data_IF_404248915448
#
_entry.id   IF_404248915448
#
_cell.length_a   1.000
_cell.length_b   1.000
_cell.length_c   1.000
_cell.angle_alpha   90.00
_cell.angle_beta   90.00
_cell.angle_gamma   90.00
#
_symmetry.space_group_name_H-M   'P 1'
#
loop_
_entity.id
_entity.type
_entity.pdbx_description
1 polymer ?
#
# COMPACT_ATOMS: atom_id res chain seq x y z
N UNK A 1 -5.26 16.38 13.13
CA UNK A 1 -4.82 15.77 15.23
C UNK A 1 -2.92 15.71 14.28
N UNK A 2 -1.93 15.83 14.66
CA UNK A 2 -0.17 15.89 14.20
C UNK A 2 0.17 14.37 14.38
N UNK A 3 1.15 14.02 13.44
CA UNK A 3 1.18 12.75 12.91
C UNK A 3 2.16 12.35 14.91
N UNK A 4 1.78 10.91 14.66
CA UNK A 4 2.93 10.49 15.79
C UNK A 4 4.21 10.93 15.80
N UNK A 5 4.48 11.61 17.22
CA UNK A 5 5.56 12.00 16.92
C UNK A 5 6.71 10.76 17.19
N UNK A 6 7.55 10.50 16.57
CA UNK A 6 9.50 9.83 16.51
C UNK A 6 9.74 8.91 17.52
N UNK A 7 9.47 9.41 19.35
CA UNK A 7 9.81 8.93 20.15
C UNK A 7 9.34 7.12 20.21
N UNK A 8 10.09 6.37 20.52
CA UNK A 8 9.64 4.60 20.77
C UNK A 8 8.66 4.76 21.44
N UNK A 9 7.87 4.07 21.12
CA UNK A 9 6.42 4.27 22.04
C UNK A 9 6.02 3.03 22.37
N UNK A 10 5.77 2.74 23.71
CA UNK A 10 5.20 1.31 24.45
C UNK A 10 3.35 0.68 23.62
N UNK A 11 3.37 -0.23 23.66
CA UNK A 11 2.22 -0.71 23.41
C UNK A 11 1.12 -0.27 24.20
N UNK A 12 1.18 0.19 25.08
CA UNK A 12 0.25 1.37 25.70
C UNK A 12 0.41 2.75 25.30
N UNK A 13 1.36 2.95 24.79
CA UNK A 13 1.40 4.22 24.60
C UNK A 13 0.55 4.43 23.38
N UNK A 14 0.89 3.73 21.88
CA UNK A 14 0.25 3.03 21.12
C UNK A 14 -1.39 2.91 21.39
N UNK A 15 -1.64 2.33 21.84
CA UNK A 15 -2.99 1.96 22.17
C UNK A 15 -3.91 3.56 22.84
N UNK A 16 -3.10 4.27 23.79
CA UNK A 16 -3.86 5.40 23.94
C UNK A 16 -3.69 6.47 22.93
N UNK A 17 -2.72 6.65 22.02
CA UNK A 17 -2.47 7.22 21.04
C UNK A 17 -3.50 7.25 19.72
N UNK A 18 -3.82 5.72 19.43
CA UNK A 18 -4.67 5.25 18.16
C UNK A 18 -6.13 5.15 19.12
N UNK A 19 -6.16 5.11 19.96
CA UNK A 19 -7.42 5.10 20.74
C UNK A 19 -7.64 6.82 21.15
N UNK A 20 -7.06 7.49 20.76
CA UNK A 20 -7.56 8.94 20.62
C UNK A 20 -7.96 9.59 19.29
N UNK A 21 -7.53 8.43 18.24
CA UNK A 21 -7.53 8.55 16.77
C UNK A 21 -8.97 7.86 16.64
N UNK A 22 -9.10 7.03 17.09
CA UNK A 22 -10.61 6.25 16.96
C UNK A 22 -11.77 6.94 17.54
N UNK A 23 -11.55 8.11 17.83
CA UNK A 23 -12.72 8.57 18.56
C UNK A 23 -13.10 9.94 17.46
N UNK A 24 -12.42 10.30 16.75
CA UNK A 24 -12.15 11.84 15.63
C UNK A 24 -12.38 10.90 14.46
N UNK A 25 -11.88 9.40 13.89
CA UNK A 25 -11.96 9.30 12.56
C UNK A 25 -13.38 8.40 12.14
N UNK A 26 -14.01 8.67 11.10
CA UNK A 26 -15.24 7.30 11.13
C UNK A 26 -14.51 6.10 10.03
N UNK A 27 -13.74 6.37 9.55
CA UNK A 27 -12.84 4.90 8.97
C UNK A 27 -11.13 4.87 9.07
N UNK A 28 -10.25 3.76 9.36
CA UNK A 28 -9.59 3.20 10.02
C UNK A 28 -8.31 4.27 9.29
N UNK A 29 -8.69 3.98 8.04
CA UNK A 29 -7.92 4.52 6.49
C UNK A 29 -7.56 5.86 6.56
N UNK A 30 -7.92 6.91 7.71
CA UNK A 30 -8.41 8.38 7.61
C UNK A 30 -7.27 8.64 8.82
N UNK A 31 -6.81 7.19 9.77
CA UNK A 31 -5.05 7.61 10.81
C UNK A 31 -3.94 7.79 10.29
N UNK A 32 -3.37 8.75 9.91
CA UNK A 32 -2.23 9.37 9.42
C UNK A 32 -0.90 8.23 9.95
N UNK A 33 -0.58 7.34 9.69
CA UNK A 33 0.72 6.50 10.20
C UNK A 33 1.45 6.41 9.24
N UNK A 34 2.72 6.94 9.34
CA UNK A 34 3.90 6.33 8.10
C UNK A 34 4.38 5.13 8.17
N UNK A 35 5.10 4.66 8.04
CA UNK A 35 6.07 3.08 7.51
C UNK A 35 6.29 2.69 8.62
N UNK A 36 7.15 3.83 8.94
CA UNK A 36 7.61 3.61 10.45
C UNK A 36 6.86 3.16 11.71
N UNK A 37 5.66 3.79 11.96
CA UNK A 37 4.67 3.66 12.53
C UNK A 37 4.51 2.38 12.68
N UNK A 38 3.42 1.71 11.77
CA UNK A 38 3.45 0.41 11.58
C UNK A 38 4.31 -0.45 11.53
N UNK A 39 5.75 -0.76 11.45
CA UNK A 39 6.70 -0.65 11.56
C UNK A 39 7.10 -1.68 12.92
N UNK A 40 6.91 -0.50 13.84
CA UNK A 40 6.93 -0.34 15.34
C UNK A 40 6.00 -1.00 16.15
N UNK A 41 4.87 -1.00 15.66
CA UNK A 41 3.44 -1.47 15.68
C UNK A 41 3.61 -2.46 16.13
N UNK A 42 4.25 -3.14 14.58
CA UNK A 42 3.99 -4.59 14.40
C UNK A 42 5.10 -5.47 14.78
N UNK A 43 6.48 -4.58 15.35
CA UNK A 43 7.28 -5.10 16.42
C UNK A 43 6.46 -5.52 17.50
N UNK A 44 6.07 -4.58 18.70
CA UNK A 44 5.11 -4.87 19.72
C UNK A 44 4.29 -5.87 19.74
N UNK A 45 3.76 -6.18 18.56
CA UNK A 45 2.70 -6.87 18.55
C UNK A 45 3.17 -7.80 18.03
N UNK A 46 4.78 -8.33 17.32
CA UNK A 46 5.35 -9.89 17.56
C UNK A 46 5.53 -10.17 18.12
N UNK A 47 6.07 -9.61 19.35
CA UNK A 47 6.63 -9.42 20.82
C UNK A 47 5.08 -10.13 21.68
N UNK A 48 4.18 -10.01 21.41
CA UNK A 48 2.89 -9.92 22.08
C UNK A 48 2.55 -11.30 21.91
N UNK A 49 2.54 -11.68 20.44
CA UNK A 49 2.33 -13.16 20.17
C UNK A 49 2.89 -14.44 20.41
N UNK A 50 4.66 -14.09 20.36
CA UNK A 50 5.23 -14.87 20.42
C UNK A 50 5.84 -14.96 22.10
N UNK A 51 5.08 -14.18 23.17
CA UNK A 51 5.08 -14.09 24.64
C UNK A 51 3.62 -14.63 24.85
N UNK A 52 2.86 -15.03 24.01
CA UNK A 52 1.42 -15.36 24.58
C UNK A 52 1.05 -16.90 24.00
N UNK A 53 0.69 -17.70 25.00
CA UNK A 53 -0.25 -19.00 24.67
C UNK A 53 -1.56 -18.58 23.92
N UNK A 54 -1.45 -19.57 22.80
CA UNK A 54 -2.59 -19.43 21.86
C UNK A 54 -3.75 -19.15 22.17
N UNK A 55 -4.45 -19.91 23.08
CA UNK A 55 -5.99 -19.76 24.12
C UNK A 55 -5.84 -18.59 24.84
N UNK A 56 -5.01 -17.99 25.28
CA UNK A 56 -4.52 -16.24 25.49
C UNK A 56 -4.64 -15.15 24.98
N UNK A 57 -4.44 -15.30 23.26
CA UNK A 57 -3.76 -14.67 22.29
C UNK A 57 -5.02 -13.96 22.10
N UNK A 58 -6.40 -13.79 21.96
CA UNK A 58 -7.33 -13.52 21.63
C UNK A 58 -7.55 -11.64 23.22
N UNK A 59 -7.47 -12.34 24.43
CA UNK A 59 -7.61 -11.96 25.22
C UNK A 59 -6.60 -10.60 25.17
N UNK A 60 -5.51 -11.35 25.17
CA UNK A 60 -3.78 -10.25 25.18
C UNK A 60 -4.10 -9.09 23.94
N UNK A 61 -4.64 -9.75 23.00
CA UNK A 61 -4.89 -8.85 21.86
C UNK A 61 -5.83 -7.68 22.34
N UNK A 62 -7.38 -8.01 22.76
CA UNK A 62 -7.99 -7.00 22.90
C UNK A 62 -7.55 -6.05 24.40
N UNK A 63 -6.51 -6.35 24.78
CA UNK A 63 -6.48 -5.57 25.78
C UNK A 63 -5.77 -3.81 25.51
N UNK A 64 -5.67 -4.52 24.01
CA UNK A 64 -5.10 -3.56 22.87
C UNK A 64 -5.95 -3.13 21.50
N UNK A 65 -7.32 -2.60 21.57
CA UNK A 65 -8.12 -2.77 20.73
C UNK A 65 -7.74 -1.73 19.54
N UNK A 66 -7.41 -0.94 20.07
CA UNK A 66 -6.97 0.26 19.12
C UNK A 66 -6.24 0.26 18.26
N UNK A 67 -5.25 -0.70 18.95
CA UNK A 67 -3.61 -0.64 17.81
C UNK A 67 -4.13 -1.79 17.29
N UNK A 68 -4.51 -2.97 17.61
CA UNK A 68 -4.66 -4.12 16.71
C UNK A 68 -5.84 -4.30 15.36
N UNK A 69 -6.70 -3.22 15.44
CA UNK A 69 -7.59 -3.06 14.39
C UNK A 69 -6.97 -2.42 13.21
N UNK A 70 -6.25 -1.14 13.84
CA UNK A 70 -5.33 0.00 12.79
C UNK A 70 -4.44 -0.93 12.48
N UNK A 71 -3.00 -1.58 12.79
CA UNK A 71 -2.73 -2.40 12.63
C UNK A 71 -2.89 -3.59 11.14
N UNK A 72 -3.90 -4.03 11.40
CA UNK A 72 -4.58 -5.14 10.65
C UNK A 72 -5.05 -4.48 9.22
N UNK A 73 -5.44 -3.35 10.06
CA UNK A 73 -6.30 -2.18 8.41
C UNK A 73 -5.26 -1.98 7.94
N UNK A 74 -3.83 -1.53 8.11
CA UNK A 74 -2.81 -0.93 7.85
C UNK A 74 -2.01 -2.23 7.21
N UNK A 75 -2.00 -2.96 7.61
CA UNK A 75 -1.27 -3.95 6.84
C UNK A 75 -2.34 -4.42 5.28
N UNK A 76 -3.59 -4.49 5.53
CA UNK A 76 -4.66 -4.95 4.79
C UNK A 76 -4.13 -3.85 3.56
N UNK A 77 -4.09 -2.34 3.68
CA UNK A 77 -3.98 -1.58 3.07
C UNK A 77 -2.37 -1.31 2.06
N UNK A 78 -1.83 -1.90 2.95
CA UNK A 78 -0.42 -1.90 2.31
C UNK A 78 0.13 -3.23 1.28
N UNK A 79 -1.11 -4.69 1.26
CA UNK A 79 -0.66 -5.69 0.94
C UNK A 79 -0.58 -5.48 -0.69
N UNK A 80 0.90 -6.11 -1.09
CA UNK A 80 0.99 -5.87 -2.35
C UNK A 80 0.59 -7.79 -3.09
N UNK A 81 -0.06 -8.35 -2.38
CA UNK A 81 -0.48 -9.90 -2.47
C UNK A 81 -2.02 -10.16 -2.31
N UNK A 82 -2.75 -11.02 -2.84
CA UNK A 82 -3.99 -11.41 -2.64
C UNK A 82 -4.14 -12.06 -1.26
N UNK A 83 -3.11 -12.33 -0.95
CA UNK A 83 -3.03 -13.67 0.44
C UNK A 83 -2.53 -12.63 1.65
N UNK A 84 -3.62 -12.39 2.53
CA UNK A 84 -3.56 -11.22 3.73
C UNK A 84 -3.22 -11.68 5.25
N UNK A 85 -3.23 -13.41 5.04
CA UNK A 85 -2.72 -13.97 6.26
C UNK A 85 -1.26 -14.29 6.32
N UNK A 86 -0.82 -14.74 5.09
CA UNK A 86 0.69 -14.86 4.62
C UNK A 86 1.69 -13.58 5.39
N UNK A 87 1.09 -12.03 4.53
CA UNK A 87 1.76 -11.19 4.89
C UNK A 87 1.71 -10.47 6.26
N UNK A 88 0.31 -10.98 6.97
CA UNK A 88 0.81 -10.97 8.25
C UNK A 88 1.38 -11.36 9.42
N UNK A 89 1.43 -13.07 8.71
CA UNK A 89 1.95 -13.88 9.29
C UNK A 89 3.95 -13.50 9.45
N UNK A 90 4.22 -13.09 8.26
CA UNK A 90 5.43 -12.48 7.84
C UNK A 90 5.97 -11.42 9.09
N UNK A 91 4.52 -10.38 8.92
CA UNK A 91 4.83 -8.93 9.58
C UNK A 91 4.88 -9.88 11.21
N UNK A 92 4.15 -10.62 11.84
CA UNK A 92 4.36 -10.83 13.03
C UNK A 92 5.09 -12.43 13.47
N UNK A 93 6.32 -12.71 12.46
CA UNK A 93 7.01 -13.65 12.55
C UNK A 93 6.47 -15.16 12.86
N UNK A 94 5.38 -15.54 12.35
CA UNK A 94 4.67 -16.12 12.87
C UNK A 94 5.08 -17.53 11.70
N UNK A 95 5.42 -17.03 10.49
CA UNK A 95 5.35 -17.99 9.19
C UNK A 95 5.39 -19.72 9.58
N UNK A 96 6.48 -20.00 10.20
CA UNK A 96 6.07 -21.40 10.59
C UNK A 96 5.47 -21.97 12.07
N UNK A 97 5.13 -21.34 12.42
CA UNK A 97 3.86 -21.87 13.16
C UNK A 97 2.71 -21.87 13.03
N UNK A 98 2.22 -21.18 11.94
CA UNK A 98 1.19 -20.57 11.75
C UNK A 98 0.31 -19.73 12.35
N UNK A 99 -0.58 -18.77 11.82
CA UNK A 99 -1.06 -17.51 12.81
C UNK A 99 -2.19 -18.23 12.93
N UNK A 100 -3.23 -18.54 13.91
CA UNK A 100 -4.48 -18.34 14.67
C UNK A 100 -5.42 -17.77 14.09
N UNK A 101 -5.78 -17.99 12.70
CA UNK A 101 -6.83 -16.75 11.78
C UNK A 101 -8.11 -16.33 12.38
N UNK A 102 -8.48 -17.79 12.83
CA UNK A 102 -9.95 -17.47 13.42
C UNK A 102 -9.98 -16.82 15.12
N UNK A 103 -8.95 -17.07 15.85
CA UNK A 103 -8.35 -16.11 16.80
C UNK A 103 -8.63 -14.96 16.55
N UNK A 104 -7.43 -14.32 16.01
CA UNK A 104 -7.31 -13.37 15.09
C UNK A 104 -8.19 -11.95 14.76
N UNK A 105 -8.76 -12.65 13.38
CA UNK A 105 -10.23 -12.29 12.63
C UNK A 105 -11.14 -11.89 14.26
N UNK A 106 -11.24 -12.90 14.96
CA UNK A 106 -12.56 -12.99 15.48
C UNK A 106 -12.34 -11.67 16.87
N UNK A 107 -10.93 -11.93 17.35
CA UNK A 107 -10.53 -10.40 18.35
C UNK A 107 -10.94 -8.91 17.14
N UNK A 108 -10.74 -8.80 16.25
CA UNK A 108 -10.89 -7.83 15.08
C UNK A 108 -11.62 -7.47 14.92
N UNK A 109 -12.77 -8.08 14.71
CA UNK A 109 -14.25 -7.89 14.65
C UNK A 109 -14.15 -7.68 15.66
N UNK A 110 -13.97 -8.47 16.89
CA UNK A 110 -15.03 -7.76 18.45
C UNK A 110 -14.12 -6.49 18.87
N UNK A 111 -13.25 -6.07 18.41
CA UNK A 111 -11.86 -4.85 18.66
C UNK A 111 -12.95 -3.82 18.18
N UNK A 112 -13.64 -3.49 16.64
CA UNK A 112 -14.28 -2.66 15.59
C UNK A 112 -15.71 -2.60 16.20
N UNK A 113 -16.25 -3.28 16.77
CA UNK A 113 -16.99 -3.34 16.96
C UNK A 113 -17.45 -2.64 18.72
N UNK A 114 -16.19 -2.79 19.94
CA UNK A 114 -15.83 -2.17 20.61
C UNK A 114 -15.88 -0.90 20.76
N UNK A 115 -15.17 -0.78 19.82
CA UNK A 115 -14.96 0.70 19.13
C UNK A 115 -15.22 1.77 18.70
N UNK A 116 -16.88 1.10 18.35
CA UNK A 116 -18.01 1.90 17.50
C UNK A 116 -18.27 1.67 15.62
N UNK A 117 -17.15 1.29 15.03
CA UNK A 117 -16.77 1.14 13.85
C UNK A 117 -17.58 -0.14 13.34
N UNK A 118 -18.40 -0.02 11.92
CA UNK A 118 -18.94 -0.76 11.08
C UNK A 118 -18.06 -2.33 11.14
N UNK A 119 -19.08 -3.33 11.42
CA UNK A 119 -18.44 -4.70 11.68
C UNK A 119 -18.29 -5.33 9.95
N UNK A 120 -18.88 -4.34 9.23
CA UNK A 120 -19.57 -5.33 7.21
C UNK A 120 -19.63 -6.73 7.42
N UNK A 121 -20.75 -7.23 8.50
CA UNK A 121 -21.26 -8.30 8.39
C UNK A 121 -21.85 -9.14 7.25
N UNK A 122 -22.73 -7.86 6.97
CA UNK A 122 -23.68 -8.27 5.39
C UNK A 122 -22.64 -8.16 4.02
N UNK A 123 -21.30 -7.99 4.50
CA UNK A 123 -21.07 -7.02 2.68
C UNK A 123 -20.53 -8.87 2.14
N UNK A 124 -20.52 -10.21 2.81
CA UNK A 124 -20.34 -11.17 1.82
C UNK A 124 -18.48 -11.24 1.73
N UNK A 125 -18.41 -12.29 1.06
CA UNK A 125 -16.53 -12.89 0.68
C UNK A 125 -16.23 -13.59 2.07
N UNK A 126 -15.13 -13.23 2.31
CA UNK A 126 -13.81 -13.94 3.70
C UNK A 126 -14.78 -13.16 4.87
N UNK A 127 -15.38 -13.97 5.81
CA UNK A 127 -16.00 -13.44 7.16
C UNK A 127 -14.92 -12.38 7.40
N UNK A 128 -13.44 -12.72 7.61
CA UNK A 128 -12.74 -11.33 8.24
C UNK A 128 -12.07 -10.87 7.58
N UNK A 129 -11.67 -10.79 6.29
CA UNK A 129 -10.17 -10.52 5.34
C UNK A 129 -11.22 -8.88 4.76
N UNK A 130 -12.50 -9.71 4.48
CA UNK A 130 -13.22 -8.90 4.18
C UNK A 130 -14.09 -7.00 5.13
N UNK A 131 -14.28 -7.52 5.87
CA UNK A 131 -14.30 -6.41 7.20
C UNK A 131 -12.98 -5.54 7.08
N UNK A 132 -11.55 -6.23 7.63
CA UNK A 132 -10.60 -5.66 7.32
C UNK A 132 -9.70 -4.94 6.45
N UNK A 133 -10.07 -4.93 5.19
CA UNK A 133 -9.59 -4.76 4.05
C UNK A 133 -10.58 -3.55 4.09
N UNK A 134 -11.59 -3.29 4.23
CA UNK A 134 -12.72 -2.35 3.70
C UNK A 134 -11.95 -1.01 4.81
N UNK A 135 -11.84 -1.63 6.23
CA UNK A 135 -11.24 -0.54 7.27
C UNK A 135 -10.10 -0.05 6.53
N UNK A 136 -8.97 -0.45 6.01
CA UNK A 136 -7.86 -0.21 5.46
C UNK A 136 -7.79 0.47 4.09
N UNK A 137 -9.30 0.42 3.06
CA UNK A 137 -9.09 1.38 2.00
C UNK A 137 -8.98 0.27 1.11
N UNK A 138 -8.54 1.00 -0.09
CA UNK A 138 -8.09 -0.23 -1.41
C UNK A 138 -6.15 -0.70 -1.04
N UNK A 139 -5.99 -2.05 -1.29
CA UNK A 139 -5.06 -2.47 -1.10
C UNK A 139 -4.24 -2.55 -2.47
N UNK A 140 -2.80 -2.10 -2.28
CA UNK A 140 -1.92 -1.50 -3.20
C UNK A 140 -2.05 -2.31 -3.84
N UNK A 141 -1.80 -4.01 -3.94
CA UNK A 141 -1.95 -4.90 -5.24
C UNK A 141 -3.27 -4.57 -6.01
N UNK A 142 -4.23 -3.69 -5.72
CA UNK A 142 -5.29 -3.59 -6.55
C UNK A 142 -5.26 -2.26 -7.06
N UNK A 143 -4.48 -1.29 -6.76
CA UNK A 143 -4.45 0.36 -7.11
C UNK A 143 -4.48 0.12 -8.86
N UNK A 144 -3.50 -0.98 -9.31
CA UNK A 144 -3.15 -0.31 -10.90
C UNK A 144 -4.40 -0.55 -11.36
N UNK A 145 -5.68 -1.45 -10.91
CA UNK A 145 -6.88 -1.61 -12.07
C UNK A 145 -7.56 -0.91 -11.60
N UNK A 146 -7.83 -0.23 -10.14
CA UNK A 146 -8.50 0.54 -9.60
C UNK A 146 -7.97 1.96 -10.49
N UNK A 147 -6.76 2.53 -10.91
CA UNK A 147 -7.03 3.20 -11.58
C UNK A 147 -6.91 3.38 -12.97
N UNK A 148 -6.91 2.14 -13.90
CA UNK A 148 -6.97 1.72 -15.31
C UNK A 148 -8.34 2.22 -15.03
N UNK A 149 -9.36 1.26 -14.21
CA UNK A 149 -10.73 1.11 -14.73
C UNK A 149 -12.18 2.13 -13.93
N UNK A 150 -10.79 2.48 -13.12
CA UNK A 150 -11.88 3.68 -12.07
C UNK A 150 -11.33 5.35 -12.44
N UNK A 151 -10.18 5.31 -12.47
CA UNK A 151 -10.14 7.00 -11.89
C UNK A 151 -9.51 7.12 -12.60
N UNK A 152 -8.55 6.63 -14.11
CA UNK A 152 -8.72 7.52 -15.41
C UNK A 152 -9.99 7.79 -16.10
N UNK A 153 -10.81 6.73 -16.12
CA UNK A 153 -12.06 6.93 -16.96
C UNK A 153 -12.93 8.26 -16.61
N UNK A 154 -13.03 8.28 -15.12
CA UNK A 154 -13.36 9.14 -14.59
C UNK A 154 -12.78 10.77 -14.59
N UNK A 155 -11.34 10.56 -14.73
CA UNK A 155 -10.74 11.67 -14.65
C UNK A 155 -11.25 12.20 -16.32
N UNK A 156 -11.24 12.08 -17.29
CA UNK A 156 -11.00 11.95 -18.63
C UNK A 156 -12.89 12.30 -19.18
N UNK A 157 -13.83 11.04 -18.69
CA UNK A 157 -15.29 11.59 -18.93
C UNK A 157 -15.56 12.55 -18.40
N UNK A 158 -15.66 13.81 -19.34
CA UNK A 158 -16.26 14.94 -19.05
C UNK A 158 -17.74 15.27 -18.47
N UNK A 159 -18.45 14.20 -19.06
CA UNK A 159 -19.69 14.02 -18.56
C UNK A 159 -20.13 14.05 -17.10
N UNK A 160 -18.88 12.89 -16.26
CA UNK A 160 -19.11 12.37 -15.00
C UNK A 160 -18.39 14.15 -13.99
N UNK A 161 -18.18 14.65 -14.79
CA UNK A 161 -17.37 15.84 -14.11
C UNK A 161 -18.53 16.93 -13.26
N UNK A 162 -19.54 16.95 -13.59
CA UNK A 162 -20.80 17.30 -13.17
C UNK A 162 -21.14 16.70 -12.09
N UNK A 163 -21.20 15.63 -11.69
CA UNK A 163 -21.60 14.68 -11.02
C UNK A 163 -21.26 14.78 -9.88
N UNK A 164 -21.70 14.46 -8.35
CA UNK A 164 -20.96 14.40 -6.89
C UNK A 164 -20.66 12.77 -7.16
N UNK A 165 -19.38 12.55 -6.21
CA UNK A 165 -18.49 11.54 -6.58
C UNK A 165 -19.16 10.44 -5.96
N UNK A 166 -20.63 9.97 -5.09
CA UNK A 166 -21.15 8.93 -5.25
C UNK A 166 -21.78 8.56 -6.46
N UNK A 167 -22.28 9.35 -7.46
CA UNK A 167 -22.90 9.27 -8.62
C UNK A 167 -21.73 8.92 -9.42
N UNK A 168 -20.62 9.31 -9.49
CA UNK A 168 -19.70 9.37 -10.25
C UNK A 168 -19.28 7.77 -10.34
N UNK A 169 -18.90 6.93 -8.78
CA UNK A 169 -18.95 6.07 -8.53
C UNK A 169 -19.97 4.84 -8.93
N UNK A 170 -21.39 5.38 -8.38
CA UNK A 170 -22.25 4.11 -8.87
C UNK A 170 -22.81 3.70 -10.66
N UNK A 171 -21.62 5.21 -11.12
CA UNK A 171 -21.88 4.91 -12.63
C UNK A 171 -20.76 3.96 -12.93
N UNK A 172 -19.36 4.10 -12.73
CA UNK A 172 -18.65 3.38 -12.47
C UNK A 172 -18.55 1.93 -12.52
N UNK A 173 -19.13 1.42 -11.37
CA UNK A 173 -19.31 0.20 -10.55
C UNK A 173 -20.50 -0.80 -11.30
N UNK A 174 -21.54 0.21 -12.07
CA UNK A 174 -22.39 -0.12 -13.11
C UNK A 174 -21.33 -1.03 -14.35
N UNK A 175 -20.03 -0.24 -14.70
CA UNK A 175 -19.93 -0.70 -16.27
C UNK A 175 -18.73 -2.32 -15.81
N UNK A 176 -19.52 -2.95 -16.99
CA UNK A 176 -18.95 -4.28 -17.10
C UNK A 176 -17.63 -4.36 -17.12
N UNK A 177 -16.69 -3.41 -17.32
CA UNK A 177 -15.16 -3.52 -17.34
C UNK A 177 -14.81 -3.49 -16.08
N UNK A 178 -15.70 -2.53 -15.15
CA UNK A 178 -15.26 -2.78 -13.91
C UNK A 178 -15.54 -3.91 -12.72
N UNK A 179 -16.21 -4.30 -13.13
CA UNK A 179 -16.92 -6.07 -12.77
C UNK A 179 -15.79 -7.05 -12.96
N UNK A 180 -15.16 -7.18 -14.32
CA UNK A 180 -14.32 -7.88 -15.15
C UNK A 180 -13.31 -7.61 -14.70
N UNK A 181 -12.40 -6.19 -14.51
CA UNK A 181 -10.86 -5.93 -14.18
C UNK A 181 -10.86 -5.01 -13.13
N UNK A 182 -11.80 -4.73 -12.55
CA UNK A 182 -11.18 -4.52 -10.85
C UNK A 182 -11.64 -5.45 -9.49
N UNK A 183 -10.23 -5.81 -9.08
CA UNK A 183 -10.44 -6.58 -7.87
C UNK A 183 -11.51 -6.12 -6.62
N UNK A 184 -12.25 -6.86 -6.66
CA UNK A 184 -13.29 -7.37 -5.42
C UNK A 184 -12.86 -5.90 -3.72
N UNK A 185 -11.78 -6.29 -3.77
CA UNK A 185 -11.73 -5.24 -2.45
C UNK A 185 -11.80 -3.63 -2.91
N UNK A 186 -11.22 -3.38 -4.33
CA UNK A 186 -11.24 -2.20 -4.58
C UNK A 186 -13.19 -1.47 -4.94
N UNK A 187 -13.47 -2.38 -5.37
CA UNK A 187 -15.22 -2.45 -5.53
C UNK A 187 -15.83 -2.34 -4.07
N UNK A 188 -15.38 -2.91 -3.50
CA UNK A 188 -16.35 -3.06 -2.23
C UNK A 188 -15.69 -1.81 -1.16
N UNK A 189 -14.44 -1.69 -1.58
CA UNK A 189 -14.34 -0.16 -0.81
C UNK A 189 -14.85 0.94 -1.18
N UNK A 190 -15.12 1.09 -2.87
CA UNK A 190 -16.23 2.24 -3.37
C UNK A 190 -17.35 1.98 -3.03
N UNK A 191 -18.37 0.67 -2.71
CA UNK A 191 -19.85 -0.01 -2.54
C UNK A 191 -19.70 0.66 -0.82
N UNK A 192 -19.06 0.13 -0.05
CA UNK A 192 -19.27 0.22 1.44
C UNK A 192 -18.32 1.28 2.04
N UNK A 193 -17.32 2.16 1.99
CA UNK A 193 -16.84 3.11 2.76
C UNK A 193 -17.27 4.20 2.76
N UNK A 194 -18.50 4.64 1.76
CA UNK A 194 -19.20 5.52 2.71
C UNK A 194 -18.44 7.17 2.39
N UNK A 195 -18.62 7.77 2.90
CA UNK A 195 -18.16 9.55 2.93
C UNK A 195 -16.37 9.24 2.94
N UNK A 196 -15.79 8.63 3.47
CA UNK A 196 -14.14 8.36 3.05
C UNK A 196 -13.67 7.81 1.89
N UNK A 197 -14.96 6.82 1.47
CA UNK A 197 -14.71 6.23 0.07
C UNK A 197 -15.23 7.71 -1.15
N UNK A 198 -15.80 8.27 -0.90
CA UNK A 198 -15.87 9.36 -1.89
C UNK A 198 -14.96 10.88 -1.86
N UNK A 199 -14.62 10.77 -0.46
CA UNK A 199 -13.34 11.64 -0.59
C UNK A 199 -11.75 11.66 -0.82
N UNK A 200 -11.80 10.23 -0.68
CA UNK A 200 -10.56 8.95 -1.62
C UNK A 200 -10.77 8.75 -3.49
N UNK A 201 -11.87 8.85 -3.52
CA UNK A 201 -11.83 8.62 -4.66
C UNK A 201 -11.98 9.93 -5.42
N UNK A 202 -12.49 10.96 -5.15
CA UNK A 202 -12.55 12.76 -5.48
C UNK A 202 -11.09 13.20 -5.35
N UNK A 203 -10.02 12.71 -4.33
CA UNK A 203 -8.58 13.45 -4.29
C UNK A 203 -7.92 12.35 -5.84
N UNK A 204 -8.14 11.36 -5.18
CA UNK A 204 -7.60 10.27 -6.91
C UNK A 204 -8.35 10.99 -8.24
N UNK A 205 -9.15 10.89 -8.12
CA UNK A 205 -9.50 11.60 -9.76
C UNK A 205 -8.72 13.12 -9.73
N UNK A 206 -8.96 13.89 -9.00
CA UNK A 206 -8.20 15.52 -8.90
C UNK A 206 -6.58 15.16 -9.34
N UNK A 207 -5.89 14.51 -8.36
CA UNK A 207 -4.56 13.72 -8.88
C UNK A 207 -4.52 13.67 -10.28
N UNK A 208 -5.60 12.77 -10.61
CA UNK A 208 -5.31 12.00 -12.04
C UNK A 208 -5.70 13.17 -13.14
N UNK A 209 -6.64 13.79 -12.92
CA UNK A 209 -6.54 15.31 -14.18
C UNK A 209 -5.55 16.19 -13.80
N UNK A 210 -4.42 16.53 -12.79
CA UNK A 210 -3.71 17.28 -12.43
C UNK A 210 -2.49 17.29 -13.37
N UNK A 211 -1.97 15.55 -13.61
CA UNK A 211 -1.18 14.79 -14.23
C UNK A 211 -1.87 14.89 -15.63
N UNK A 212 -2.53 14.64 -15.65
CA UNK A 212 -2.87 14.78 -17.14
C UNK A 212 -3.22 16.45 -18.61
N UNK A 213 -3.50 17.16 -17.09
CA UNK A 213 -3.20 19.23 -17.54
C UNK A 213 -1.56 19.25 -17.56
N UNK A 214 -0.79 18.91 -16.62
CA UNK A 214 0.27 19.45 -15.99
C UNK A 214 1.14 18.35 -16.05
N UNK A 215 1.18 17.27 -16.25
CA UNK A 215 1.72 16.09 -16.32
C UNK A 215 2.89 15.97 -14.55
N UNK A 216 2.22 17.06 -14.00
CA UNK A 216 2.66 17.03 -12.37
C UNK A 216 1.97 15.96 -11.70
N UNK A 217 2.97 15.48 -10.00
CA UNK A 217 2.11 15.14 -9.15
C UNK A 217 2.46 15.79 -8.15
N UNK A 218 1.57 15.48 -7.13
CA UNK A 218 1.58 16.68 -5.96
C UNK A 218 2.98 16.24 -4.96
N UNK A 219 3.28 16.79 -4.28
CA UNK A 219 4.89 16.69 -3.76
C UNK A 219 4.61 16.24 -2.46
N UNK A 220 3.07 16.92 -1.82
CA UNK A 220 2.90 16.08 -0.44
C UNK A 220 1.62 15.97 -0.50
N UNK A 221 1.09 14.41 0.03
CA UNK A 221 -0.23 14.19 -0.03
C UNK A 221 -1.45 15.19 0.42
N UNK A 222 -2.17 15.50 0.15
CA UNK A 222 -3.68 15.83 0.59
C UNK A 222 -4.06 14.79 1.82
N UNK A 223 -4.53 15.20 2.70
CA UNK A 223 -5.36 14.22 3.68
C UNK A 223 -5.83 12.73 3.16
N UNK A 224 -6.62 13.39 2.19
CA UNK A 224 -7.76 11.86 1.77
C UNK A 224 -6.75 11.06 1.07
N UNK A 225 -5.44 11.20 0.66
CA UNK A 225 -4.22 10.27 -0.31
C UNK A 225 -3.13 10.31 0.85
N UNK A 226 -3.22 8.62 1.53
CA UNK A 226 -2.30 7.96 2.00
C UNK A 226 -0.27 7.85 0.81
N UNK A 227 0.45 8.70 1.13
CA UNK A 227 1.62 8.14 0.02
C UNK A 227 1.78 7.59 -0.69
N UNK A 228 1.38 6.72 -0.15
CA UNK A 228 1.18 5.42 -0.74
C UNK A 228 0.75 4.94 -2.41
N UNK A 229 -0.31 5.59 -2.41
CA UNK A 229 -1.08 5.34 -3.35
C UNK A 229 -0.77 6.50 -4.40
N UNK A 230 0.12 7.38 -4.02
CA UNK A 230 0.45 8.10 -4.82
C UNK A 230 1.67 7.95 -5.73
N UNK A 231 2.30 7.18 -4.72
CA UNK A 231 3.66 6.52 -4.97
C UNK A 231 3.44 5.23 -6.45
N UNK A 232 2.19 4.61 -6.25
CA UNK A 232 1.69 3.96 -6.81
C UNK A 232 0.98 3.99 -8.18
N UNK A 233 -0.03 5.69 -8.22
CA UNK A 233 -0.24 5.63 -9.20
C UNK A 233 1.08 6.45 -10.06
N UNK A 234 2.13 7.01 -9.71
CA UNK A 234 3.53 7.38 -10.01
C UNK A 234 4.06 6.22 -11.49
N UNK A 235 4.07 5.18 -10.12
CA UNK A 235 4.09 3.77 -11.17
C UNK A 235 3.45 3.54 -12.63
N UNK A 236 2.48 3.60 -11.62
CA UNK A 236 1.37 3.10 -13.05
C UNK A 236 1.28 4.36 -14.10
N UNK A 237 1.53 5.22 -13.78
CA UNK A 237 1.47 6.23 -15.13
C UNK A 237 2.84 5.99 -15.98
N UNK A 238 3.81 5.78 -15.25
CA UNK A 238 5.67 5.25 -15.81
C UNK A 238 5.17 4.09 -16.38
N UNK A 239 4.78 3.16 -15.72
CA UNK A 239 4.68 2.10 -16.85
C UNK A 239 3.68 1.86 -18.35
N UNK A 240 2.56 3.05 -17.70
CA UNK A 240 1.75 3.14 -19.37
C UNK A 240 2.43 3.77 -20.37
N UNK A 241 3.01 5.12 -19.81
CA UNK A 241 3.97 5.95 -20.81
C UNK A 241 5.11 5.00 -21.38
N UNK A 242 5.84 3.76 -20.61
CA UNK A 242 6.74 3.00 -21.40
C UNK A 242 5.91 1.64 -22.45
N UNK A 243 4.69 1.41 -21.99
CA UNK A 243 3.97 0.57 -22.90
C UNK A 243 3.73 1.11 -24.47
N UNK A 244 3.32 2.41 -24.18
CA UNK A 244 2.77 3.40 -25.48
C UNK A 244 4.00 3.60 -26.14
N UNK A 245 5.26 4.16 -25.62
CA UNK A 245 6.46 4.17 -26.12
C UNK A 245 6.86 3.32 -27.17
N UNK A 246 6.35 1.79 -27.37
CA UNK A 246 6.92 0.86 -27.86
C UNK A 246 8.58 0.37 -27.39
N UNK A 247 8.95 0.94 -27.00
CA UNK A 247 9.88 0.65 -25.95
C UNK A 247 9.93 0.60 -24.20
N UNK A 248 10.59 -1.14 -23.84
CA UNK A 248 10.20 -0.93 -22.54
C UNK A 248 11.25 -0.21 -22.28
N UNK A 249 10.95 1.17 -21.19
CA UNK A 249 12.09 2.07 -20.83
C UNK A 249 12.55 1.74 -19.95
N UNK A 250 13.66 1.70 -19.21
CA UNK A 250 14.35 1.24 -17.93
C UNK A 250 13.62 2.30 -17.11
N UNK A 251 13.65 1.59 -15.76
CA UNK A 251 12.94 1.87 -14.81
C UNK A 251 14.02 2.82 -14.15
N UNK A 252 13.79 3.86 -13.72
CA UNK A 252 14.64 4.75 -12.86
C UNK A 252 14.99 4.27 -11.48
N UNK A 253 16.42 4.32 -11.15
CA UNK A 253 17.15 3.96 -9.58
C UNK A 253 16.77 4.91 -8.46
N UNK A 254 16.52 4.10 -7.39
CA UNK A 254 15.96 5.02 -6.56
C UNK A 254 16.88 5.58 -5.51
N UNK A 255 17.42 6.50 -4.90
CA UNK A 255 18.20 6.79 -3.64
C UNK A 255 18.19 6.47 -2.98
N UNK A 256 17.89 5.96 -1.63
CA UNK A 256 17.08 6.01 -0.41
C UNK A 256 18.07 7.04 0.76
N UNK A 257 17.89 7.97 1.56
CA UNK A 257 18.87 8.31 2.26
C UNK A 257 18.12 8.33 3.89
N UNK A 258 18.28 7.15 4.51
CA UNK A 258 18.21 6.70 5.83
C UNK A 258 19.20 7.55 7.07
N UNK A 259 18.53 9.00 7.40
CA UNK A 259 19.46 9.87 8.23
C UNK A 259 19.34 9.15 9.85
N UNK A 260 19.14 8.20 10.29
CA UNK A 260 18.87 7.00 11.35
C UNK A 260 19.12 6.23 11.76
N UNK A 261 19.76 5.54 9.77
CA UNK A 261 20.73 4.25 9.97
C UNK A 261 22.33 4.67 10.58
N UNK A 262 22.95 4.46 11.63
CA UNK A 262 24.02 3.99 11.53
C UNK A 262 25.32 3.83 10.83
N UNK A 263 24.92 2.51 9.88
CA UNK A 263 25.93 1.70 8.92
C UNK A 263 25.66 1.94 7.42
N UNK A 264 24.18 2.48 7.11
CA UNK A 264 24.19 2.56 6.28
C UNK A 264 23.25 4.28 5.80
N UNK A 265 23.69 5.06 5.75
CA UNK A 265 23.17 6.17 5.40
C UNK A 265 22.52 6.46 3.89
N UNK A 266 23.08 6.17 3.05
CA UNK A 266 22.75 6.23 1.83
C UNK A 266 22.54 4.81 1.12
N UNK A 267 21.70 4.77 0.23
CA UNK A 267 21.17 3.21 -0.34
C UNK A 267 20.46 3.68 -1.80
N UNK A 268 20.97 2.90 -2.94
CA UNK A 268 20.48 2.65 -4.06
C UNK A 268 20.06 1.75 -4.56
N UNK A 269 18.42 2.11 -4.49
CA UNK A 269 17.67 0.83 -4.97
C UNK A 269 17.39 0.52 -6.52
N UNK A 270 18.24 -0.37 -7.35
CA UNK A 270 18.68 -0.85 -8.41
C UNK A 270 16.86 -1.43 -9.03
N UNK A 271 16.21 -1.04 -9.33
CA UNK A 271 14.74 -1.68 -9.87
C UNK A 271 15.02 -3.06 -11.07
N UNK A 272 13.90 -4.18 -10.67
CA UNK A 272 14.10 -5.17 -12.04
C UNK A 272 13.89 -4.19 -13.58
N UNK A 273 14.42 -4.59 -14.15
CA UNK A 273 14.38 -3.96 -15.64
C UNK A 273 13.42 -4.81 -16.91
N UNK A 274 12.55 -4.57 -17.27
CA UNK A 274 11.84 -5.00 -18.36
C UNK A 274 13.09 -5.31 -19.68
N UNK A 275 12.97 -6.67 -20.32
CA UNK A 275 13.66 -7.27 -21.19
C UNK A 275 12.99 -7.89 -22.22
N UNK A 276 13.53 -7.99 -23.09
CA UNK A 276 13.12 -8.41 -24.57
C UNK A 276 13.38 -9.59 -24.50
N UNK A 277 12.34 -10.50 -25.47
CA UNK A 277 12.59 -12.24 -25.07
C UNK A 277 13.61 -12.26 -26.38
N UNK A 278 14.07 -11.50 -27.50
CA UNK A 278 15.06 -11.74 -28.43
C UNK A 278 16.40 -11.05 -27.53
N UNK A 279 16.70 -10.58 -26.27
CA UNK A 279 17.71 -10.38 -25.62
C UNK A 279 17.49 -10.69 -24.19
N UNK A 280 16.51 -11.99 -23.89
CA UNK A 280 17.30 -12.87 -22.58
C UNK A 280 18.49 -13.31 -22.75
N UNK A 281 19.34 -13.28 -23.49
CA UNK A 281 20.61 -13.90 -23.11
C UNK A 281 21.83 -13.26 -23.17
N UNK A 282 21.53 -11.30 -23.29
CA UNK A 282 22.17 -10.58 -23.09
C UNK A 282 22.80 -10.71 -21.51
N UNK A 283 23.95 -9.79 -21.76
CA UNK A 283 24.74 -9.33 -20.07
C UNK A 283 24.29 -8.31 -19.61
N UNK A 284 22.90 -7.83 -18.82
CA UNK A 284 23.00 -7.13 -18.04
C UNK A 284 23.52 -6.56 -16.97
N UNK A 285 23.95 -5.24 -17.09
CA UNK A 285 25.09 -4.43 -15.75
C UNK A 285 24.45 -3.25 -15.21
N UNK A 286 24.26 -2.80 -14.46
CA UNK A 286 23.95 -1.78 -14.23
C UNK A 286 25.66 -0.83 -13.83
N UNK A 287 25.58 0.04 -14.27
CA UNK A 287 27.17 0.76 -14.38
C UNK A 287 26.68 2.71 -13.34
N UNK A 288 27.37 2.35 -12.12
CA UNK A 288 26.81 3.55 -11.19
C UNK A 288 28.43 4.19 -11.41
N UNK A 289 28.04 5.52 -11.99
CA UNK A 289 29.29 6.93 -11.63
C UNK A 289 29.08 8.08 -11.57
N UNK A 290 30.19 8.39 -10.45
CA UNK A 290 30.84 9.85 -10.01
C UNK A 290 30.74 10.96 -10.61
N UNK A 291 29.59 11.31 -10.67
CA UNK A 291 30.05 13.15 -12.19
C UNK A 291 30.42 14.18 -11.24
N UNK A 292 31.53 14.26 -11.23
CA UNK A 292 32.22 15.73 -10.66
C UNK A 292 32.00 16.16 -11.60
N UNK A 293 32.71 17.78 -11.45
CA UNK A 293 33.43 19.53 -12.42
C UNK A 293 33.41 19.09 -13.60
N UNK A 294 34.70 17.85 -13.45
CA UNK A 294 35.31 17.61 -14.50
C UNK A 294 35.40 16.08 -15.00
N UNK A 295 35.27 15.62 -14.22
CA UNK A 295 35.25 14.03 -14.44
C UNK A 295 33.89 12.98 -14.44
N UNK A 296 34.39 11.74 -15.16
CA UNK A 296 32.87 10.67 -15.21
C UNK A 296 33.75 9.64 -14.69
N UNK A 297 34.19 9.27 -13.47
CA UNK A 297 34.66 8.00 -12.89
C UNK A 297 33.38 6.90 -13.16
N UNK A 298 33.13 6.24 -13.35
CA UNK A 298 32.51 4.72 -13.10
C UNK A 298 33.10 3.96 -11.97
N UNK A 299 32.86 4.05 -10.78
CA UNK A 299 33.33 3.39 -9.62
C UNK A 299 32.71 2.14 -9.12
N UNK A 300 31.49 1.70 -9.64
CA UNK A 300 30.67 0.61 -9.43
C UNK A 300 29.82 -0.50 -10.55
N UNK A 301 30.08 -1.62 -10.68
CA UNK A 301 29.30 -2.20 -11.74
C UNK A 301 28.31 -3.32 -10.77
N UNK A 302 26.93 -3.41 -11.53
CA UNK A 302 26.56 -4.51 -10.26
C UNK A 302 25.79 -5.22 -11.45
N UNK A 303 26.23 -6.30 -12.03
CA UNK A 303 25.80 -7.43 -12.89
C UNK A 303 24.71 -8.22 -12.38
N UNK A 304 23.08 -8.32 -13.53
CA UNK A 304 22.17 -8.61 -13.11
C UNK A 304 22.03 -9.93 -13.87
N UNK A 305 21.08 -10.68 -13.29
CA UNK A 305 20.64 -11.99 -14.41
C UNK A 305 19.36 -11.32 -14.78
N UNK A 306 18.75 -11.84 -15.87
CA UNK A 306 17.05 -12.38 -16.50
C UNK A 306 16.62 -13.47 -15.68
N UNK A 307 15.30 -13.06 -15.54
CA UNK A 307 14.50 -13.93 -14.60
C UNK A 307 13.36 -13.21 -15.32
N UNK A 308 12.36 -14.51 -15.93
CA UNK A 308 10.96 -15.09 -16.17
C UNK A 308 10.11 -15.10 -14.88
N UNK A 309 9.17 -14.04 -14.69
CA UNK A 309 8.15 -13.53 -13.86
C UNK A 309 6.62 -13.61 -14.30
N UNK A 310 6.04 -14.72 -14.04
CA UNK A 310 5.10 -15.13 -15.23
C UNK A 310 5.39 -14.79 -16.90
N UNK A 311 4.75 -14.36 -17.76
CA UNK A 311 5.05 -14.39 -19.14
C UNK A 311 6.01 -13.23 -19.66
N UNK A 312 6.30 -12.58 -18.72
CA UNK A 312 7.08 -11.08 -18.38
C UNK A 312 8.99 -11.66 -18.18
N UNK A 313 10.02 -11.07 -19.06
CA UNK A 313 11.21 -11.18 -18.55
C UNK A 313 11.86 -9.84 -18.00
N UNK A 314 12.40 -10.27 -16.87
CA UNK A 314 13.16 -8.52 -16.48
C UNK A 314 14.40 -9.34 -15.61
N UNK A 315 15.11 -7.78 -15.22
CA UNK A 315 16.46 -8.13 -14.45
C UNK A 315 16.28 -8.32 -13.02
N UNK A 316 16.83 -9.17 -12.16
CA UNK A 316 16.78 -8.76 -11.15
C UNK A 316 17.01 -7.38 -10.40
N UNK A 317 16.33 -7.19 -9.52
CA UNK A 317 16.90 -6.42 -8.51
C UNK A 317 17.37 -6.35 -7.82
N UNK A 318 18.15 -5.52 -7.71
CA UNK A 318 19.40 -4.80 -6.69
C UNK A 318 19.74 -3.67 -6.11
N UNK A 319 20.34 -3.62 -4.42
CA UNK A 319 20.54 -2.86 -3.82
C UNK A 319 21.78 -2.76 -3.29
N UNK A 320 22.32 -1.55 -3.82
CA UNK A 320 23.85 -1.40 -3.31
C UNK A 320 24.00 -0.10 -1.86
N UNK A 321 24.70 -0.23 -1.38
CA UNK A 321 24.87 0.48 -0.42
C UNK A 321 26.26 1.09 -0.74
N UNK A 322 25.94 3.02 -0.49
CA UNK A 322 27.37 3.72 -1.59
C UNK A 322 27.87 4.21 -0.05
#
# INVERSE_FOLDING_TARGET
MAPPTTTRMSLTDWEKTLGAYCKHVSHLSEIPLSPFDIDEIGRHLKALVSRTQKNQLKAQILRYPSTWVVYMAAIAARNDDPGYWGELAVSLGAEREGLPTSFIGSAFLSAVKQLGFPDYADVGGYHYVTPIRLHGGIPAYSLPDFFEYIVMPAAKDGRLADKTPSEQIAALLARSTVELFVDSPARNYLQYGGATAEAFFAACVDMARTFLQDHTLPSSPPPELPAHVIDAFRNYVEEKQQATAGQKRLRAPRLLLDPFSPIELHRLELPAQPVDRDRATWRYEWKMCLVGAATRNCTQVETVRVRSIGYDLTTEPRTVSL
#
